data_IF_884549318635
#
_entry.id   IF_884549318635
#
_cell.length_a   1.000
_cell.length_b   1.000
_cell.length_c   1.000
_cell.angle_alpha   90.00
_cell.angle_beta   90.00
_cell.angle_gamma   90.00
#
_symmetry.space_group_name_H-M   'P 1'
#
loop_
_entity.id
_entity.type
_entity.pdbx_description
1 polymer ?
#
# COMPACT_ATOMS: atom_id res chain seq x y z
N UNK A 1 -6.02 33.69 -15.06
CA UNK A 1 -4.72 32.96 -14.92
C UNK A 1 -4.08 33.10 -13.45
N UNK A 2 -3.91 33.24 -12.57
CA UNK A 2 -2.84 33.72 -11.38
C UNK A 2 -3.00 33.03 -10.12
N UNK A 3 -3.87 32.23 -9.52
CA UNK A 3 -3.76 32.26 -8.20
C UNK A 3 -3.37 31.12 -7.32
N UNK A 4 -3.08 30.02 -8.35
CA UNK A 4 -2.76 28.50 -7.87
C UNK A 4 -1.31 28.01 -7.83
N UNK A 5 -0.30 29.12 -7.68
CA UNK A 5 0.97 29.05 -7.52
C UNK A 5 1.33 28.62 -6.18
N UNK A 6 0.88 29.62 -5.11
CA UNK A 6 1.24 29.55 -3.76
C UNK A 6 1.07 28.36 -3.08
N UNK A 7 -0.60 27.52 -3.12
CA UNK A 7 -0.85 26.53 -2.37
C UNK A 7 0.01 25.77 -2.71
N UNK A 8 0.54 25.28 -4.36
CA UNK A 8 1.15 23.72 -4.73
C UNK A 8 2.73 23.75 -4.18
N UNK A 9 3.22 24.46 -3.58
CA UNK A 9 4.55 24.65 -2.88
C UNK A 9 4.64 23.89 -1.67
N UNK A 10 3.92 24.61 -0.70
CA UNK A 10 3.74 24.32 0.46
C UNK A 10 3.36 22.57 0.81
N UNK A 11 2.20 22.19 -0.16
CA UNK A 11 2.12 20.42 -0.57
C UNK A 11 2.31 20.13 -1.44
N UNK A 12 3.46 20.08 -1.70
CA UNK A 12 4.53 19.43 -2.75
C UNK A 12 5.56 18.82 -1.68
N UNK A 13 6.32 19.75 -0.52
CA UNK A 13 7.64 19.29 0.35
C UNK A 13 6.78 18.91 1.69
N UNK A 14 5.62 18.68 1.85
CA UNK A 14 5.12 17.95 2.50
C UNK A 14 4.80 16.96 2.13
N UNK A 15 4.16 16.58 1.22
CA UNK A 15 4.10 15.12 -0.07
C UNK A 15 5.33 14.33 -0.44
N UNK A 16 6.39 14.87 -1.21
CA UNK A 16 7.56 14.31 -1.15
C UNK A 16 8.13 14.01 0.29
N UNK A 17 8.37 14.29 1.33
CA UNK A 17 8.74 13.77 2.43
C UNK A 17 8.02 12.43 3.25
N UNK A 18 7.26 12.86 3.28
CA UNK A 18 5.95 11.21 3.36
C UNK A 18 6.34 10.37 2.89
N UNK A 19 6.34 10.44 1.49
CA UNK A 19 6.76 9.41 0.66
C UNK A 19 7.97 8.37 0.54
N UNK A 20 9.01 9.00 1.52
CA UNK A 20 10.36 8.56 2.12
C UNK A 20 10.26 7.16 3.17
N UNK A 21 9.17 7.62 4.29
CA UNK A 21 8.97 7.18 5.48
C UNK A 21 8.55 5.39 5.02
N UNK A 22 9.21 4.53 5.84
CA UNK A 22 8.74 3.39 6.59
C UNK A 22 7.07 3.33 6.62
N UNK A 23 6.78 1.99 6.88
CA UNK A 23 5.31 1.90 7.47
C UNK A 23 5.34 2.06 8.90
N UNK A 24 5.87 1.83 9.85
CA UNK A 24 6.15 2.43 11.00
C UNK A 24 5.94 3.56 11.50
N UNK A 25 7.69 4.91 10.77
CA UNK A 25 7.23 5.98 10.68
C UNK A 25 6.31 6.31 10.62
N UNK A 26 5.73 6.35 9.30
CA UNK A 26 4.05 6.97 8.65
C UNK A 26 3.20 6.62 9.61
N UNK A 27 2.80 5.31 10.51
CA UNK A 27 1.93 5.35 11.42
C UNK A 27 2.57 6.06 12.26
N UNK A 28 3.08 6.21 12.91
CA UNK A 28 3.71 6.44 13.73
C UNK A 28 3.10 8.31 14.52
N UNK A 29 3.38 8.54 13.39
CA UNK A 29 3.27 9.88 12.90
C UNK A 29 2.29 10.41 12.23
N UNK A 30 1.09 9.59 11.79
CA UNK A 30 -0.40 9.57 11.30
C UNK A 30 -0.63 9.63 12.93
N UNK A 31 -0.54 8.76 13.98
CA UNK A 31 -1.38 8.86 14.89
C UNK A 31 -1.06 10.34 16.09
N UNK A 32 0.09 10.70 16.05
CA UNK A 32 0.49 11.96 16.33
C UNK A 32 -0.24 13.11 15.59
N UNK A 33 -0.23 13.72 14.59
CA UNK A 33 -1.30 14.32 13.87
C UNK A 33 -3.20 14.38 14.21
N UNK A 34 -3.39 12.99 13.99
CA UNK A 34 -4.85 12.52 14.73
C UNK A 34 -4.91 13.04 16.04
N UNK A 35 -4.19 12.92 16.95
CA UNK A 35 -3.77 13.08 18.60
C UNK A 35 -3.80 14.49 18.66
N UNK A 36 -3.47 15.07 17.82
CA UNK A 36 -3.29 16.48 17.87
C UNK A 36 -4.36 17.77 17.15
N UNK A 37 -5.05 16.90 16.52
CA UNK A 37 -6.48 17.39 15.43
C UNK A 37 -7.24 17.42 16.33
N UNK A 38 -7.51 16.17 17.28
CA UNK A 38 -8.16 15.74 18.43
C UNK A 38 -8.24 16.60 19.84
N UNK A 39 -6.61 16.92 19.88
CA UNK A 39 -6.66 17.55 21.11
C UNK A 39 -6.73 19.29 20.75
N UNK A 40 -7.50 19.57 19.47
CA UNK A 40 -7.86 20.93 19.12
C UNK A 40 -6.84 21.98 19.77
N UNK A 41 -7.32 23.10 19.62
CA UNK A 41 -6.78 24.41 19.88
C UNK A 41 -5.78 25.65 19.46
N UNK A 42 -5.70 24.47 18.11
CA UNK A 42 -4.64 24.78 16.77
C UNK A 42 -5.27 26.00 16.23
N UNK A 43 -4.64 27.28 15.32
CA UNK A 43 -5.39 27.52 14.63
C UNK A 43 -5.98 26.87 13.28
N UNK A 44 -7.10 27.58 12.64
CA UNK A 44 -7.24 26.88 11.33
C UNK A 44 -6.37 26.46 9.86
N UNK A 45 -5.63 27.52 10.03
CA UNK A 45 -4.39 27.10 8.91
C UNK A 45 -3.47 26.10 9.26
N UNK A 46 -3.20 25.75 11.03
CA UNK A 46 -2.27 25.05 11.16
C UNK A 46 -2.79 23.75 11.30
N UNK A 47 -4.27 23.38 11.50
CA UNK A 47 -5.28 22.66 11.46
C UNK A 47 -5.54 21.58 10.28
N UNK A 48 -5.58 22.58 9.38
CA UNK A 48 -5.43 22.60 7.95
C UNK A 48 -4.52 21.91 7.37
N UNK A 49 -3.07 22.58 7.70
CA UNK A 49 -1.63 21.39 7.56
C UNK A 49 -1.50 20.11 8.05
N UNK A 50 -2.25 19.87 9.70
CA UNK A 50 -2.28 18.48 9.94
C UNK A 50 -2.84 18.06 9.29
N UNK A 51 -4.18 18.01 8.65
CA UNK A 51 -4.67 17.34 8.04
C UNK A 51 -4.73 17.04 6.70
N UNK A 52 -3.98 17.90 6.08
CA UNK A 52 -3.17 17.73 4.69
C UNK A 52 -2.10 16.41 5.12
N UNK A 53 -1.30 16.63 6.18
CA UNK A 53 0.03 15.75 6.55
C UNK A 53 -0.56 14.83 6.85
N UNK A 54 -1.86 14.25 7.47
CA UNK A 54 -2.55 13.39 8.06
C UNK A 54 -2.89 12.43 6.81
N UNK A 55 -3.32 13.13 5.42
CA UNK A 55 -4.26 12.51 4.35
C UNK A 55 -3.15 12.05 3.40
N UNK A 56 -1.52 12.61 3.37
CA UNK A 56 -0.72 11.98 2.94
C UNK A 56 -0.09 11.09 3.01
N UNK A 57 0.01 11.18 4.65
CA UNK A 57 0.59 9.58 5.76
C UNK A 57 -0.38 8.36 5.75
N UNK A 58 -1.74 8.67 5.40
CA UNK A 58 -2.82 7.73 5.31
C UNK A 58 -2.56 7.18 3.87
N UNK A 59 -2.14 7.75 2.87
CA UNK A 59 -2.25 7.23 1.37
C UNK A 59 -0.79 6.42 1.54
N UNK A 60 0.19 6.87 2.15
CA UNK A 60 1.58 6.35 2.03
C UNK A 60 1.27 4.45 3.20
N UNK A 61 0.77 5.22 4.04
CA UNK A 61 0.45 3.82 4.75
C UNK A 61 -0.75 2.63 4.11
N UNK A 62 -1.18 2.76 3.06
CA UNK A 62 -2.22 2.10 1.96
C UNK A 62 -1.16 1.85 0.93
N UNK A 63 -0.26 2.31 0.69
CA UNK A 63 0.85 1.59 -0.17
C UNK A 63 1.40 0.66 -0.10
N UNK A 64 1.87 0.75 1.14
CA UNK A 64 2.75 -0.07 1.78
C UNK A 64 1.83 -1.30 1.83
N UNK A 65 0.34 -1.17 2.88
CA UNK A 65 -0.40 -3.15 2.77
C UNK A 65 -0.95 -3.24 1.32
N UNK A 66 -1.14 -2.38 0.06
CA UNK A 66 -1.50 -3.11 -0.64
C UNK A 66 -0.18 -3.80 -1.10
N UNK A 67 1.13 -3.34 -1.47
CA UNK A 67 2.64 -3.67 -1.73
C UNK A 67 2.54 -4.67 -1.04
N UNK A 68 2.37 -4.83 -0.12
CA UNK A 68 2.18 -6.41 0.64
C UNK A 68 1.33 -7.70 0.64
N UNK A 69 0.19 -6.43 0.35
CA UNK A 69 -1.17 -7.54 -0.37
C UNK A 69 -0.83 -8.21 -1.53
N UNK A 70 -0.14 -7.87 -2.65
CA UNK A 70 0.32 -8.21 -3.86
C UNK A 70 0.92 -9.31 -3.77
N UNK A 71 2.12 -9.07 -3.28
CA UNK A 71 3.15 -10.24 -2.59
C UNK A 71 2.88 -11.28 -2.38
N UNK A 72 1.28 -11.26 -1.57
CA UNK A 72 0.83 -12.69 -0.64
C UNK A 72 0.49 -13.10 -1.65
N UNK A 73 -0.20 -12.24 -2.47
CA UNK A 73 -1.16 -13.38 -3.76
C UNK A 73 -0.69 -13.80 -4.59
N UNK A 74 0.88 -13.00 -4.69
CA UNK A 74 1.85 -13.62 -6.24
C UNK A 74 2.30 -14.60 -5.16
N UNK A 75 2.56 -15.23 -4.32
CA UNK A 75 3.37 -15.97 -3.42
C UNK A 75 2.42 -17.32 -3.36
N UNK A 76 1.19 -16.85 -3.33
CA UNK A 76 0.13 -18.22 -3.06
C UNK A 76 -0.13 -18.67 -4.81
N UNK A 77 -0.63 -17.78 -5.57
CA UNK A 77 -0.12 -18.50 -6.94
C UNK A 77 0.42 -18.89 -7.75
N UNK A 78 1.94 -18.82 -7.29
CA UNK A 78 3.21 -19.50 -7.43
C UNK A 78 3.15 -20.95 -6.63
N UNK A 79 2.12 -20.98 -5.42
CA UNK A 79 2.53 -22.21 -4.45
C UNK A 79 0.91 -23.32 -5.46
N UNK A 80 0.00 -22.94 -6.16
CA UNK A 80 -1.35 -23.77 -6.73
C UNK A 80 -0.83 -23.97 -7.95
N UNK A 81 0.38 -23.50 -9.03
CA UNK A 81 0.82 -24.23 -9.76
C UNK A 81 1.49 -25.27 -10.14
N UNK A 82 2.21 -25.92 -8.82
CA UNK A 82 3.09 -26.52 -8.52
C UNK A 82 2.56 -28.22 -8.40
N UNK A 83 1.31 -28.38 -8.83
CA UNK A 83 0.48 -29.83 -8.53
C UNK A 83 -0.05 -30.40 -9.74
N UNK A 84 0.77 -31.21 -9.93
CA UNK A 84 0.37 -32.60 -10.52
C UNK A 84 0.42 -32.97 -12.08
N UNK A 85 1.52 -32.76 -12.64
CA UNK A 85 2.22 -33.48 -13.56
C UNK A 85 1.95 -35.47 -13.25
N UNK A 86 0.56 -35.76 -13.11
CA UNK A 86 0.63 -37.35 -13.36
C UNK A 86 0.30 -37.30 -14.74
N UNK A 87 1.45 -38.06 -15.29
CA UNK A 87 1.77 -39.00 -16.38
C UNK A 87 0.86 -40.22 -15.72
N UNK A 88 -0.78 -40.59 -15.89
CA UNK A 88 -0.69 -41.83 -15.88
C UNK A 88 -0.79 -42.62 -17.57
N UNK A 89 -0.38 -42.45 -17.75
CA UNK A 89 0.11 -42.98 -18.97
C UNK A 89 -0.18 -44.49 -18.61
N UNK A 90 -1.85 -45.08 -19.10
CA UNK A 90 -1.51 -46.44 -18.76
C UNK A 90 -0.78 -47.45 -19.97
N UNK A 91 -0.46 -48.32 -20.14
CA UNK A 91 0.16 -48.86 -21.47
C UNK A 91 -1.08 -50.27 -21.43
N UNK A 92 -1.78 -49.85 -22.67
CA UNK A 92 -3.03 -50.92 -22.83
C UNK A 92 -1.98 -51.76 -23.46
N UNK A 93 -1.57 -52.67 -23.04
CA UNK A 93 -1.25 -53.86 -23.65
C UNK A 93 -1.78 -54.79 -23.49
N UNK A 94 -2.68 -55.00 -24.04
CA UNK A 94 -3.88 -55.74 -24.99
C UNK A 94 -3.18 -56.91 -26.09
N UNK A 95 -2.26 -57.75 -25.41
CA UNK A 95 -1.62 -58.74 -26.36
C UNK A 95 -2.39 -60.09 -26.49
N UNK A 96 -3.34 -60.24 -27.84
CA UNK A 96 -2.79 -61.46 -28.54
C UNK A 96 -3.56 -62.55 -27.80
N UNK A 97 -5.06 -62.85 -28.75
CA UNK A 97 -5.72 -64.01 -28.46
C UNK A 97 -5.97 -64.40 -29.79
N UNK A 98 -5.35 -65.55 -30.89
CA UNK A 98 -5.34 -65.90 -32.23
C UNK A 98 -4.04 -67.00 -31.92
#
# INVERSE_FOLDING_TARGET
MGLNTAVSFFDNAVTTDVATLSYEQARDELVQVVARLEAGGEPLEASLALWERGEALAVRCQEWLDGARARLDAARSQDAGGTHDESDETPDDTTGDD
#
